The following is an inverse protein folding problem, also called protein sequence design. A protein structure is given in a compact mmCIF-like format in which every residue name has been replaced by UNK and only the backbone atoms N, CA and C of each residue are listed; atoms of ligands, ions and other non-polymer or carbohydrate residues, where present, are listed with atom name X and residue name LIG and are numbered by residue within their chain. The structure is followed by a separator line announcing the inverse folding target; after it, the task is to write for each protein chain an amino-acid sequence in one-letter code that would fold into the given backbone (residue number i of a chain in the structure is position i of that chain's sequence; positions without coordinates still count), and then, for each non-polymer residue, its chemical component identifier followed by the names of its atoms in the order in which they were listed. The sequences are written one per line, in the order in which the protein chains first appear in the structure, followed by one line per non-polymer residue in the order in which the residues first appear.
data_IF_744121563724
#
_entry.id   IF_744121563724
#
_cell.length_a   1.000
_cell.length_b   1.000
_cell.length_c   1.000
_cell.angle_alpha   90.00
_cell.angle_beta   90.00
_cell.angle_gamma   90.00
#
_symmetry.space_group_name_H-M   'P 1'
#
loop_
_entity.id
_entity.type
_entity.pdbx_description
1 polymer ?
#
# COMPACT_ATOMS: atom_id res chain seq x y z
N UNK A 1 -5.04 1.48 -4.12
CA UNK A 1 -3.38 1.70 -4.28
C UNK A 1 -3.20 0.10 -4.15
N UNK A 2 -3.81 -1.14 -3.76
CA UNK A 2 -3.79 -2.35 -3.38
C UNK A 2 -2.96 -2.49 -5.31
N UNK A 3 -2.05 -3.77 -5.20
CA UNK A 3 -1.87 -4.57 -6.05
C UNK A 3 -0.18 -4.95 -6.14
N UNK A 4 0.77 -5.25 -7.65
CA UNK A 4 1.70 -5.63 -7.83
C UNK A 4 2.69 -4.38 -7.81
N UNK A 5 4.08 -4.56 -7.48
CA UNK A 5 4.98 -3.22 -7.48
C UNK A 5 6.11 -3.93 -7.17
N UNK A 6 7.18 -3.19 -8.24
CA UNK A 6 8.32 -3.65 -8.42
C UNK A 6 9.55 -2.25 -8.58
N UNK A 7 10.73 -2.90 -8.89
CA UNK A 7 11.93 -1.75 -9.28
C UNK A 7 12.84 -2.43 -10.15
N UNK A 8 12.82 -1.50 -11.48
CA UNK A 8 13.35 -2.37 -12.34
C UNK A 8 14.93 -2.30 -12.26
N UNK A 9 15.43 -1.66 -10.86
CA UNK A 9 17.25 -1.62 -10.71
C UNK A 9 16.98 -3.45 -10.13
N UNK A 10 15.83 -3.35 -9.33
CA UNK A 10 15.47 -4.31 -8.33
C UNK A 10 15.02 -5.89 -9.13
N UNK A 11 15.17 -5.70 -10.63
CA UNK A 11 14.52 -6.92 -11.18
C UNK A 11 15.21 -8.53 -10.54
N UNK A 12 13.80 -9.51 -9.98
CA UNK A 12 13.67 -10.87 -9.67
C UNK A 12 12.75 -10.66 -8.06
N UNK A 13 13.06 -9.37 -7.76
CA UNK A 13 12.21 -8.94 -6.07
C UNK A 13 10.63 -8.43 -6.31
N UNK A 14 9.90 -8.87 -5.67
CA UNK A 14 8.58 -7.81 -5.67
C UNK A 14 7.60 -7.94 -4.49
N UNK A 15 7.19 -6.98 -4.63
CA UNK A 15 6.00 -5.87 -3.55
C UNK A 15 4.63 -6.28 -3.72
N UNK A 16 3.75 -6.64 -3.36
CA UNK A 16 2.13 -7.20 -3.28
C UNK A 16 2.12 -6.26 -1.95
N UNK A 17 0.99 -5.47 -2.53
CA UNK A 17 0.50 -4.39 -1.40
C UNK A 17 -0.84 -4.34 -1.36
N UNK A 18 -1.66 -4.37 -0.58
CA UNK A 18 -3.13 -4.47 -0.06
C UNK A 18 -3.76 -3.64 0.97
N UNK A 19 -4.24 -2.16 0.46
CA UNK A 19 -5.07 -1.45 1.48
C UNK A 19 -6.10 -2.11 1.63
N UNK A 20 -6.39 -2.55 2.86
CA UNK A 20 -8.26 -2.94 2.45
C UNK A 20 -9.18 -2.27 3.68
N UNK A 21 -10.69 -2.13 3.67
CA UNK A 21 -11.72 -1.71 4.58
C UNK A 21 -11.90 -3.23 4.84
N UNK A 22 -11.62 -3.84 6.61
CA UNK A 22 -12.32 -4.65 7.02
C UNK A 22 -13.30 -4.28 8.78
N UNK A 23 -14.53 -4.59 8.89
CA UNK A 23 -14.90 -4.44 9.88
C UNK A 23 -14.46 -3.10 10.45
N UNK A 24 -14.92 -1.89 9.49
CA UNK A 24 -14.29 -0.56 9.95
C UNK A 24 -13.34 0.24 10.35
N UNK A 25 -12.12 -0.66 10.57
CA UNK A 25 -10.58 -0.94 10.13
C UNK A 25 -10.07 -0.38 8.43
N UNK A 26 -8.79 0.24 8.75
CA UNK A 26 -8.15 -0.02 7.03
C UNK A 26 -7.06 -0.75 7.73
N UNK A 27 -6.55 -1.34 7.10
CA UNK A 27 -5.29 -1.99 7.21
C UNK A 27 -4.22 -1.95 5.80
N UNK A 28 -3.16 -1.68 6.00
CA UNK A 28 -2.25 -1.60 4.84
C UNK A 28 -1.59 -3.08 5.28
N UNK A 29 -0.97 -3.88 4.03
CA UNK A 29 -0.82 -5.64 4.14
C UNK A 29 0.71 -4.77 2.93
N UNK A 30 1.77 -5.73 3.41
CA UNK A 30 3.08 -5.85 2.83
C UNK A 30 3.03 -7.49 2.52
N UNK A 31 3.55 -7.75 1.76
CA UNK A 31 4.65 -9.29 0.75
C UNK A 31 5.62 -8.80 0.18
N UNK A 32 6.54 -8.69 0.47
CA UNK A 32 7.57 -8.80 -0.52
C UNK A 32 8.57 -9.72 -0.47
N UNK A 33 8.87 -10.78 -1.44
CA UNK A 33 9.50 -11.59 -2.48
C UNK A 33 11.03 -11.13 -2.66
N UNK A 34 12.07 -11.31 -1.38
CA UNK A 34 13.28 -10.99 -1.98
C UNK A 34 14.33 -12.29 -1.61
N UNK A 35 16.00 -12.16 -0.93
CA UNK A 35 16.71 -13.26 -0.70
C UNK A 35 17.60 -12.70 0.36
N UNK A 36 16.99 -13.67 1.46
CA UNK A 36 18.02 -13.10 2.65
C UNK A 36 19.70 -13.35 2.62
N UNK A 37 20.30 -12.60 3.43
CA UNK A 37 21.01 -12.21 4.05
C UNK A 37 22.48 -13.85 3.70
N UNK A 38 22.32 -14.71 3.39
CA UNK A 38 22.55 -15.94 2.86
C UNK A 38 22.23 -16.19 1.21
N UNK A 39 21.65 -15.41 0.39
CA UNK A 39 21.22 -15.83 -0.77
C UNK A 39 19.85 -16.66 -1.37
N UNK A 40 19.19 -17.45 0.01
CA UNK A 40 18.05 -17.91 -0.05
C UNK A 40 16.77 -16.59 -0.54
N UNK A 41 16.11 -17.40 -1.02
CA UNK A 41 14.78 -16.87 -2.09
C UNK A 41 13.57 -16.53 -0.64
N UNK A 42 13.61 -15.64 -0.17
CA UNK A 42 12.40 -15.61 0.95
C UNK A 42 11.42 -14.33 0.85
N UNK A 43 10.62 -14.83 1.82
CA UNK A 43 9.09 -13.72 1.93
C UNK A 43 9.33 -12.96 3.11
N UNK A 44 9.19 -11.64 2.81
CA UNK A 44 8.69 -11.02 4.24
C UNK A 44 7.40 -10.15 4.40
N UNK A 45 6.64 -10.50 5.46
CA UNK A 45 5.25 -9.96 5.18
C UNK A 45 4.93 -9.29 6.45
N UNK A 46 3.95 -8.59 6.46
CA UNK A 46 3.62 -7.09 8.00
C UNK A 46 2.30 -6.87 7.03
N UNK A 47 1.80 -6.34 8.31
CA UNK A 47 0.70 -5.32 8.21
C UNK A 47 0.50 -4.38 9.42
N UNK A 48 -0.47 -3.26 9.55
CA UNK A 48 -0.33 -2.13 9.50
C UNK A 48 -1.92 -1.69 10.05
N UNK A 49 -2.55 -1.25 10.99
CA UNK A 49 -4.22 -0.35 10.61
C UNK A 49 -2.95 1.14 10.32
N UNK A 50 -3.86 1.70 9.76
CA UNK A 50 -3.77 3.64 8.98
C UNK A 50 -5.20 3.63 9.11
N UNK A 51 -4.83 5.39 9.12
CA UNK A 51 -5.89 6.34 9.07
C UNK A 51 -5.83 6.42 7.43
N UNK A 52 -7.63 7.56 7.50
CA UNK A 52 -8.37 8.02 5.82
C UNK A 52 -6.80 9.05 5.62
N UNK A 53 -6.51 9.09 4.75
CA UNK A 53 -5.51 9.78 4.56
C UNK A 53 -3.76 10.05 4.62
N UNK A 54 -3.43 8.95 5.82
CA UNK A 54 -1.84 8.68 5.59
C UNK A 54 -1.39 8.22 4.20
N UNK A 55 -0.16 9.61 4.46
CA UNK A 55 0.33 9.43 3.27
C UNK A 55 1.70 8.86 3.51
N UNK A 56 2.22 8.07 4.81
CA UNK A 56 2.69 7.01 5.37
C UNK A 56 2.33 5.91 6.72
N UNK A 57 2.87 4.61 6.17
CA UNK A 57 2.47 3.37 6.91
C UNK A 57 3.64 2.95 7.69
N UNK A 58 4.02 2.84 8.69
CA UNK A 58 4.85 1.88 9.51
C UNK A 58 4.47 0.62 9.69
N UNK A 59 5.20 -0.61 9.21
CA UNK A 59 4.35 -2.03 9.87
C UNK A 59 5.95 -2.74 10.33
N UNK A 60 5.51 -3.53 11.36
CA UNK A 60 6.48 -4.91 11.51
C UNK A 60 6.36 -5.64 10.88
N UNK A 61 7.62 -6.52 10.44
CA UNK A 61 7.59 -7.28 9.44
C UNK A 61 8.26 -8.85 10.15
N UNK A 62 7.64 -9.70 9.73
CA UNK A 62 7.91 -11.00 10.33
C UNK A 62 8.81 -11.93 8.65
N UNK A 63 9.05 -13.06 9.17
CA UNK A 63 9.54 -14.01 7.86
C UNK A 63 9.16 -15.40 8.35
N UNK A 64 8.49 -16.49 7.48
CA UNK A 64 8.80 -17.53 8.15
C UNK A 64 9.42 -18.49 7.72
N UNK A 65 9.68 -19.73 8.30
CA UNK A 65 10.61 -20.60 7.96
C UNK A 65 10.32 -22.32 7.87
N UNK A 66 10.52 -23.39 7.85
CA UNK A 66 10.41 -24.69 8.14
C UNK A 66 9.14 -25.74 7.22
N UNK A 67 8.32 -24.64 6.91
CA UNK A 67 7.12 -24.99 6.13
C UNK A 67 7.58 -26.13 4.73
N UNK A 68 6.74 -27.02 4.54
CA UNK A 68 6.91 -27.62 3.34
C UNK A 68 6.03 -27.30 2.10
N UNK A 69 6.11 -27.88 0.93
CA UNK A 69 5.13 -27.50 0.12
C UNK A 69 4.47 -28.43 -0.25
N UNK A 70 3.32 -28.64 -0.32
CA UNK A 70 2.19 -29.89 -1.22
C UNK A 70 1.48 -30.23 0.03
N UNK A 71 1.21 -32.09 0.10
CA UNK A 71 0.46 -32.82 1.28
C UNK A 71 1.71 -32.98 2.05
N UNK A 72 2.85 -32.60 2.11
CA UNK A 72 3.74 -32.25 2.99
C UNK A 72 3.71 -31.26 4.36
N UNK A 73 2.81 -30.29 4.05
CA UNK A 73 2.85 -29.34 4.45
C UNK A 73 2.16 -29.03 6.07
N UNK A 74 2.79 -28.92 7.15
CA UNK A 74 2.36 -29.35 8.74
C UNK A 74 2.13 -27.90 9.39
N UNK A 75 1.41 -27.16 9.57
CA UNK A 75 1.88 -26.11 10.22
C UNK A 75 2.53 -26.17 11.69
N UNK A 76 2.83 -26.85 12.18
CA UNK A 76 3.39 -26.96 13.78
C UNK A 76 5.13 -27.36 13.06
N UNK A 77 5.38 -27.31 11.81
CA UNK A 77 6.80 -27.15 11.49
C UNK A 77 7.00 -25.37 10.77
N UNK A 78 5.71 -24.76 10.63
CA UNK A 78 6.37 -23.43 10.66
C UNK A 78 6.78 -22.72 11.62
N UNK A 79 8.18 -21.83 11.61
CA UNK A 79 8.24 -21.00 12.36
C UNK A 79 8.41 -19.34 12.07
N UNK A 80 7.81 -18.49 12.54
CA UNK A 80 8.18 -17.30 11.87
C UNK A 80 8.44 -16.48 13.23
N UNK A 81 9.32 -15.60 12.15
CA UNK A 81 10.39 -14.59 13.23
C UNK A 81 10.42 -13.24 12.77
N UNK A 82 10.34 -12.28 13.76
CA UNK A 82 10.85 -10.97 13.67
C UNK A 82 11.83 -10.33 12.71
N UNK A 83 11.50 -9.65 11.23
CA UNK A 83 12.40 -9.13 10.78
C UNK A 83 12.72 -7.66 10.53
N UNK A 84 12.12 -6.60 11.28
CA UNK A 84 12.17 -5.62 11.50
C UNK A 84 11.05 -4.93 10.98
N UNK A 85 11.17 -3.68 10.11
CA UNK A 85 10.29 -3.02 9.90
C UNK A 85 10.28 -2.56 8.64
N UNK A 86 9.14 -2.17 8.28
CA UNK A 86 8.98 -1.08 6.38
C UNK A 86 7.81 -0.17 6.85
N UNK A 87 8.26 0.96 6.19
CA UNK A 87 7.44 2.11 6.07
C UNK A 87 7.28 2.76 4.25
N UNK A 88 5.47 2.22 4.08
CA UNK A 88 5.25 2.42 3.13
C UNK A 88 4.94 4.07 3.02
N UNK A 89 5.17 4.73 2.10
CA UNK A 89 5.34 6.17 1.61
C UNK A 89 4.45 6.07 0.31
N UNK A 90 3.47 6.75 0.06
CA UNK A 90 2.92 7.07 -0.68
C UNK A 90 3.56 8.34 -1.56
N UNK A 91 3.43 7.99 -3.08
CA UNK A 91 4.35 8.85 -3.62
C UNK A 91 3.01 9.51 -4.90
N UNK A 92 2.49 8.87 -5.53
CA UNK A 92 1.68 9.00 -6.64
C UNK A 92 0.87 7.35 -6.82
N UNK A 93 0.12 7.84 -7.70
CA UNK A 93 -0.67 6.31 -8.05
C UNK A 93 -0.46 5.36 -8.51
N UNK A 94 1.00 5.66 -9.27
CA UNK A 94 1.84 4.75 -9.61
C UNK A 94 3.25 4.34 -9.13
N UNK A 95 3.66 5.62 -8.23
CA UNK A 95 4.89 5.64 -7.18
C UNK A 95 4.87 5.48 -5.90
N UNK A 96 4.99 4.67 -5.64
CA UNK A 96 5.59 4.19 -3.76
C UNK A 96 7.21 4.51 -3.20
N UNK A 97 7.09 4.35 -1.93
CA UNK A 97 8.40 4.29 -1.59
C UNK A 97 8.56 3.21 -0.22
N UNK A 98 9.20 2.56 -0.06
CA UNK A 98 9.03 1.51 1.04
C UNK A 98 10.80 1.82 1.35
N UNK A 99 10.56 1.91 3.15
CA UNK A 99 12.29 2.43 3.66
C UNK A 99 11.96 0.65 4.09
N UNK A 100 13.14 0.10 4.48
CA UNK A 100 13.42 -0.64 5.15
C UNK A 100 14.27 -0.59 6.22
N UNK A 101 13.72 -1.11 7.93
CA UNK A 101 15.03 -1.04 9.04
C UNK A 101 14.70 -2.55 9.07
N UNK A 102 15.48 -3.28 8.45
CA UNK A 102 15.46 -5.14 8.76
C UNK A 102 17.31 -5.20 9.63
N UNK A 103 17.96 -6.03 9.03
CA UNK A 103 19.45 -6.22 9.31
C UNK A 103 19.62 -5.08 8.68
N UNK A 104 19.64 -5.07 7.77
CA UNK A 104 20.23 -3.67 6.76
C UNK A 104 19.25 -2.81 6.34
N UNK A 105 19.61 -1.77 6.65
CA UNK A 105 18.37 -0.37 6.34
C UNK A 105 18.45 0.42 4.66
N UNK A 106 17.53 0.21 4.12
CA UNK A 106 17.39 0.88 2.74
C UNK A 106 16.38 1.17 2.18
N UNK A 107 16.43 1.67 1.31
CA UNK A 107 15.06 2.74 0.61
C UNK A 107 14.93 1.60 -0.70
N UNK A 108 13.34 1.56 -1.03
CA UNK A 108 13.12 1.19 -2.68
C UNK A 108 12.02 1.83 -2.95
N UNK A 109 12.70 2.56 -4.68
CA UNK A 109 11.38 3.33 -5.37
C UNK A 109 10.28 2.56 -5.65
N UNK A 110 9.48 2.01 -5.83
CA UNK A 110 8.33 1.16 -6.40
C UNK A 110 7.46 1.79 -7.18
N UNK A 111 7.62 1.16 -8.74
CA UNK A 111 6.25 1.54 -9.89
C UNK A 111 5.52 0.47 -9.63
N UNK A 112 4.18 0.55 -10.14
CA UNK A 112 2.96 -0.18 -10.28
C UNK A 112 3.29 -1.58 -11.55
N UNK A 113 2.88 -2.31 -10.98
CA UNK A 113 3.49 -3.52 -12.78
C UNK A 113 2.19 -3.83 -13.09
N UNK A 114 1.21 -3.95 -12.88
CA UNK A 114 0.01 -3.87 -13.68
C UNK A 114 -0.98 -2.50 -13.35
N UNK A 115 -1.23 -1.59 -14.74
CA UNK A 115 -2.14 -0.75 -14.33
C UNK A 115 -3.26 -0.25 -12.89
N UNK A 116 -3.56 0.53 -12.43
CA UNK A 116 -4.42 0.84 -11.65
C UNK A 116 -5.66 -0.53 -11.77
N UNK A 117 -6.26 -0.75 -10.40
CA UNK A 117 -7.35 -1.66 -10.43
C UNK A 117 -8.54 -0.82 -10.96
N UNK A 118 -9.61 -1.26 -11.94
CA UNK A 118 -10.56 -0.98 -12.43
C UNK A 118 -11.81 -0.55 -11.70
N UNK A 119 -12.37 0.33 -11.50
CA UNK A 119 -13.62 0.72 -10.64
C UNK A 119 -13.05 1.81 -9.41
N UNK A 120 -11.67 1.30 -8.88
CA UNK A 120 -10.73 2.14 -7.84
C UNK A 120 -9.83 3.28 -7.93
N UNK A 121 -10.63 4.26 -8.09
CA UNK A 121 -9.96 5.83 -8.15
C UNK A 121 -8.78 5.82 -7.18
N UNK A 122 -7.89 6.30 -7.83
CA UNK A 122 -6.23 6.41 -6.79
C UNK A 122 -6.77 7.62 -6.08
N UNK A 123 -6.49 7.56 -5.20
CA UNK A 123 -6.61 8.73 -4.43
C UNK A 123 -5.63 9.96 -5.03
N UNK A 124 -6.17 10.60 -6.26
CA UNK A 124 -5.89 12.39 -5.81
C UNK A 124 -5.88 12.61 -4.58
N UNK A 125 -4.63 13.16 -3.78
CA UNK A 125 -5.13 14.24 -2.37
C UNK A 125 -5.69 14.98 -3.14
N UNK A 126 -6.92 15.25 -3.19
CA UNK A 126 -8.27 15.93 -3.22
C UNK A 126 -7.17 17.67 -2.78
N UNK A 127 -7.00 17.92 -4.52
CA UNK A 127 -6.60 19.41 -4.53
C UNK A 127 -7.72 19.96 -4.35
N UNK A 128 -7.96 20.50 -3.23
CA UNK A 128 -9.32 21.59 -2.74
C UNK A 128 -9.53 22.21 -4.52
N UNK A 129 -10.66 21.70 -5.13
CA UNK A 129 -10.98 22.32 -6.08
C UNK A 129 -11.56 23.66 -5.43
N UNK A 130 -11.16 24.78 -6.15
CA UNK A 130 -11.80 26.01 -5.53
C UNK A 130 -13.25 25.86 -5.88
N UNK A 131 -13.98 25.73 -5.02
CA UNK A 131 -15.68 25.67 -5.29
C UNK A 131 -15.92 27.33 -5.91
N UNK A 132 -16.40 27.42 -7.08
CA UNK A 132 -16.90 28.29 -8.10
C UNK A 132 -17.67 28.98 -7.52
N UNK A 133 -17.47 30.43 -6.70
CA UNK A 133 -18.40 30.80 -6.34
C UNK A 133 -20.23 31.07 -6.94
N UNK A 134 -21.03 31.14 -5.95
CA UNK A 134 -22.28 30.51 -6.12
C UNK A 134 -22.37 31.83 -7.60
N UNK A 135 -23.25 31.31 -8.60
CA UNK A 135 -24.07 32.36 -9.66
C UNK A 135 -24.73 33.48 -9.32
N UNK A 136 -24.79 34.61 -9.69
CA UNK A 136 -25.85 36.01 -9.38
C UNK A 136 -26.89 35.03 -8.93
N UNK A 137 -27.86 35.12 -8.11
CA UNK A 137 -29.16 34.95 -7.57
C UNK A 137 -29.68 35.35 -9.00
N UNK A 138 -31.17 34.75 -9.95
CA UNK A 138 -31.76 35.62 -10.59
C UNK A 138 -32.79 36.84 -9.81
N UNK A 139 -33.01 38.10 -10.12
CA UNK A 139 -33.61 38.89 -9.84
C UNK A 139 -35.28 38.66 -9.68
N UNK A 140 -36.32 38.40 -9.20
CA UNK A 140 -37.19 38.04 -9.18
C UNK A 140 -37.89 39.67 -9.58
N UNK A 141 -38.76 39.16 -10.49
CA UNK A 141 -39.73 40.45 -10.85
C UNK A 141 -40.64 40.73 -10.30
N UNK A 142 -40.86 41.86 -9.33
CA UNK A 142 -42.25 41.87 -8.98
C UNK A 142 -43.07 41.80 -10.00
N UNK A 143 -44.66 40.81 -9.70
CA UNK A 143 -45.23 41.55 -10.35
C UNK A 143 -46.34 42.63 -10.17
N UNK A 144 -46.41 43.44 -10.87
CA UNK A 144 -47.03 44.10 -10.82
C UNK A 144 -49.17 44.33 -10.99
N UNK A 145 -49.43 44.49 -9.59
CA UNK A 145 -51.03 44.34 -9.74
C UNK A 145 -51.71 44.46 -10.50
N UNK A 146 -52.40 44.36 -10.83
CA UNK A 146 -54.05 44.81 -11.86
C UNK A 146 -55.42 44.51 -11.22
#
# INVERSE_FOLDING_TARGET
MSGHWWNPARDREGHFIAFESVNGRRVAFLAYFTYGTGGAATWYAGNADYTAGSTSITMPMVAGSGGRFGPDYRPGDVTISPAGTATLTFVSCSAMRVTYAMSQSFTVDLTRAVGPLEGVPCGTARRAHPSSPPGPRPSRRAATTG
#
